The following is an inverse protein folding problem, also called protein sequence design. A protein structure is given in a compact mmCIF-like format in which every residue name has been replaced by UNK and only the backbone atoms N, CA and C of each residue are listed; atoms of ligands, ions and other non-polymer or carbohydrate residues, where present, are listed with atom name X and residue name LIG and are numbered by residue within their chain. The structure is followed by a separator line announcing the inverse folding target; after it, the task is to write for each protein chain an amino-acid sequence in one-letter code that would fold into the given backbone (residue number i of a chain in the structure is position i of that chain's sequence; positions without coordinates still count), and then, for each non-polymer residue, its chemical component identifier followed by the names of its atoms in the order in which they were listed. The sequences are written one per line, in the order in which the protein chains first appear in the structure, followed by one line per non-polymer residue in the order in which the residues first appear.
data_IF_670610108998
#
_entry.id   IF_670610108998
#
_cell.length_a   1.000
_cell.length_b   1.000
_cell.length_c   1.000
_cell.angle_alpha   90.00
_cell.angle_beta   90.00
_cell.angle_gamma   90.00
#
_symmetry.space_group_name_H-M   'P 1'
#
loop_
_entity.id
_entity.type
_entity.pdbx_description
1 polymer ?
#
# COMPACT_ATOMS: atom_id res chain seq x y z
N UNK A 1 1.55 6.46 28.01
CA UNK A 1 1.15 5.17 27.12
C UNK A 1 2.59 5.33 26.71
N UNK A 2 3.45 3.85 26.57
CA UNK A 2 4.86 4.11 25.79
C UNK A 2 4.38 3.51 24.67
N UNK A 3 5.13 4.56 23.45
CA UNK A 3 5.02 4.05 22.15
C UNK A 3 6.67 3.62 21.61
N UNK A 4 6.36 2.59 20.91
CA UNK A 4 7.79 1.87 20.22
C UNK A 4 7.62 2.96 18.73
N UNK A 5 8.77 2.90 19.16
CA UNK A 5 9.50 3.99 17.35
C UNK A 5 10.62 3.25 16.97
N UNK A 6 10.11 2.98 15.33
CA UNK A 6 11.14 2.77 14.57
C UNK A 6 11.10 3.39 13.40
N UNK A 7 12.32 4.26 13.56
CA UNK A 7 12.44 5.43 12.50
C UNK A 7 11.20 6.48 12.33
N UNK A 8 10.33 6.56 10.87
CA UNK A 8 9.20 7.04 11.13
C UNK A 8 7.96 6.67 11.69
N UNK A 9 8.12 5.19 12.14
CA UNK A 9 6.84 4.52 12.24
C UNK A 9 6.70 4.34 14.00
N UNK A 10 5.76 4.50 14.21
CA UNK A 10 5.05 4.87 15.69
C UNK A 10 3.99 3.63 15.54
N UNK A 11 4.36 3.10 16.61
CA UNK A 11 2.89 1.84 17.38
C UNK A 11 2.95 2.19 18.85
N UNK A 12 1.55 1.94 19.32
CA UNK A 12 1.28 2.21 20.84
C UNK A 12 1.23 0.13 20.80
N UNK A 13 0.65 0.00 22.40
CA UNK A 13 0.36 -1.26 22.89
C UNK A 13 -0.37 -1.93 22.04
N UNK A 14 -1.46 -0.95 21.44
CA UNK A 14 -2.50 -1.76 20.85
C UNK A 14 -2.28 -2.53 19.70
N UNK A 15 -1.48 -1.68 18.99
CA UNK A 15 -0.97 -1.71 17.70
C UNK A 15 -0.26 -2.91 17.63
N UNK A 16 0.79 -2.81 18.63
CA UNK A 16 2.20 -4.24 18.79
C UNK A 16 1.19 -5.32 19.34
N UNK A 17 -0.17 -5.40 19.72
CA UNK A 17 -0.86 -6.60 20.25
C UNK A 17 -1.44 -7.53 18.87
N UNK A 18 -2.07 -6.42 17.68
CA UNK A 18 -2.13 -7.03 16.25
C UNK A 18 -1.51 -8.04 15.66
N UNK A 19 -0.04 -8.19 15.94
CA UNK A 19 0.73 -9.33 15.26
C UNK A 19 0.73 -10.02 16.22
N UNK A 20 0.20 -10.38 16.86
CA UNK A 20 0.11 -11.88 17.82
C UNK A 20 -1.24 -12.82 18.43
N UNK A 21 -2.42 -11.84 17.25
CA UNK A 21 -3.48 -11.91 17.55
C UNK A 21 -3.95 -12.24 15.85
N UNK A 22 -4.57 -13.38 15.54
CA UNK A 22 -6.04 -13.37 15.08
C UNK A 22 -6.72 -11.68 14.31
N UNK A 23 -6.31 -10.91 14.82
CA UNK A 23 -7.12 -9.32 14.05
C UNK A 23 -6.62 -8.84 13.56
N UNK A 24 -7.28 -8.14 12.83
CA UNK A 24 -6.75 -7.44 11.46
C UNK A 24 -6.24 -6.20 11.80
N UNK A 25 -4.40 -6.19 10.80
CA UNK A 25 -3.66 -4.95 10.58
C UNK A 25 -4.21 -3.83 10.75
N UNK A 26 -4.13 -2.72 11.31
CA UNK A 26 -4.21 -1.45 11.34
C UNK A 26 -3.24 -0.76 10.26
N UNK A 27 -3.54 0.56 9.73
CA UNK A 27 -2.68 1.24 9.38
C UNK A 27 -1.05 1.46 9.70
N UNK A 28 -0.88 1.46 11.30
CA UNK A 28 0.54 2.06 12.13
C UNK A 28 0.75 0.72 11.54
N UNK A 29 0.59 -0.71 11.71
CA UNK A 29 0.69 -1.92 11.94
C UNK A 29 1.60 -2.09 10.62
N UNK A 30 0.45 -1.77 9.53
CA UNK A 30 1.35 -2.11 8.09
C UNK A 30 2.79 -1.03 7.93
N UNK A 31 2.52 0.16 8.08
CA UNK A 31 3.37 0.74 7.87
C UNK A 31 4.85 0.60 8.51
N UNK A 32 4.49 0.24 9.92
CA UNK A 32 6.09 -0.25 10.93
C UNK A 32 6.73 -1.17 10.00
N UNK A 33 5.57 -2.71 9.47
CA UNK A 33 6.23 -3.61 8.79
C UNK A 33 6.98 -2.76 7.31
N UNK A 34 6.76 -1.89 6.93
CA UNK A 34 7.26 -1.58 5.14
C UNK A 34 8.18 -0.66 5.63
N UNK A 35 8.43 0.12 7.03
CA UNK A 35 9.50 0.81 7.75
C UNK A 35 10.73 -0.01 7.69
N UNK A 36 10.29 -1.46 8.33
CA UNK A 36 11.50 -2.41 8.53
C UNK A 36 12.16 -3.31 6.95
N UNK A 37 10.99 -3.33 6.34
CA UNK A 37 11.14 -4.00 4.77
C UNK A 37 11.96 -2.85 4.32
N UNK A 38 12.05 -1.75 4.24
CA UNK A 38 12.54 -0.16 3.46
C UNK A 38 13.67 -0.39 3.94
N UNK A 39 14.10 -0.11 5.12
CA UNK A 39 15.26 -0.19 6.17
C UNK A 39 16.31 -1.26 6.28
N UNK A 40 15.57 -2.52 6.63
CA UNK A 40 16.66 -3.52 6.85
C UNK A 40 16.36 -4.71 5.64
N UNK A 41 15.38 -4.96 4.78
CA UNK A 41 15.62 -5.82 3.86
C UNK A 41 16.01 -5.33 2.94
N UNK A 42 16.06 -3.91 1.98
CA UNK A 42 16.23 -3.26 0.98
C UNK A 42 17.17 -2.59 0.95
N UNK A 43 17.87 -2.41 2.33
CA UNK A 43 18.73 -1.39 2.50
C UNK A 43 18.91 0.46 1.99
N UNK A 44 16.90 0.49 2.16
CA UNK A 44 16.51 1.98 1.87
C UNK A 44 16.85 2.62 0.48
N UNK A 45 17.19 2.14 -0.84
CA UNK A 45 17.05 2.68 -1.82
C UNK A 45 16.31 3.98 -2.11
N UNK A 46 16.63 5.09 -2.36
CA UNK A 46 16.07 6.28 -2.69
C UNK A 46 14.93 6.47 -3.74
N UNK A 47 15.28 5.40 -4.56
CA UNK A 47 13.76 5.25 -6.08
C UNK A 47 13.03 4.41 -5.87
N UNK A 48 12.66 3.67 -4.17
CA UNK A 48 11.79 2.71 -3.76
C UNK A 48 11.15 3.77 -2.69
N UNK A 49 9.48 3.70 -2.94
CA UNK A 49 8.77 4.45 -1.48
C UNK A 49 7.68 2.77 -1.34
N UNK A 50 7.83 2.54 -0.46
CA UNK A 50 6.94 1.91 0.37
C UNK A 50 5.70 2.91 1.55
N UNK A 51 4.56 3.20 0.02
CA UNK A 51 4.01 4.18 0.85
C UNK A 51 3.38 3.71 2.48
N UNK A 52 3.16 4.59 3.23
CA UNK A 52 1.93 5.00 4.45
C UNK A 52 0.69 4.98 4.14
N UNK A 53 -0.04 3.53 4.52
CA UNK A 53 -1.41 3.41 4.39
C UNK A 53 -2.36 4.80 4.70
N UNK A 54 -1.79 5.42 5.91
CA UNK A 54 -2.71 6.74 5.77
C UNK A 54 -2.46 7.45 4.72
N UNK A 55 -1.03 7.93 4.13
CA UNK A 55 -0.76 8.45 2.99
C UNK A 55 -1.71 8.29 1.76
N UNK A 56 -1.82 7.01 1.84
CA UNK A 56 -2.52 6.56 0.13
C UNK A 56 -3.85 6.94 1.04
N UNK A 57 -4.53 6.75 2.18
CA UNK A 57 -5.78 7.36 2.59
C UNK A 57 -5.87 8.75 2.45
N UNK A 58 -4.53 9.77 2.87
CA UNK A 58 -5.02 10.57 2.53
C UNK A 58 -5.22 11.32 1.12
N UNK A 59 -4.05 10.64 0.21
CA UNK A 59 -3.99 10.67 -1.78
C UNK A 59 -5.40 10.76 -1.83
N UNK A 60 -6.83 9.56 -1.77
CA UNK A 60 -7.56 8.77 -2.08
C UNK A 60 -8.85 9.79 -1.57
N UNK A 61 -8.75 10.22 -0.05
CA UNK A 61 -10.13 11.30 0.44
C UNK A 61 -9.94 12.51 0.59
N UNK A 62 -8.45 13.43 0.01
CA UNK A 62 -8.00 14.67 0.55
C UNK A 62 -7.44 15.10 -0.48
N UNK A 63 -7.20 14.58 -1.41
CA UNK A 63 -6.66 15.41 -2.60
C UNK A 63 -7.68 15.64 -3.50
N UNK A 64 -8.54 16.53 -3.50
CA UNK A 64 -9.70 16.79 -4.23
C UNK A 64 -9.63 17.42 -5.11
N UNK A 65 -8.79 18.46 -5.18
CA UNK A 65 -7.57 19.75 -5.82
C UNK A 65 -6.93 19.08 -6.68
N UNK A 66 -6.10 19.16 -7.51
CA UNK A 66 -5.17 19.06 -8.73
C UNK A 66 -3.82 19.99 -7.68
N UNK A 67 -4.17 20.72 -7.33
CA UNK A 67 -2.90 21.54 -5.94
C UNK A 67 -2.70 20.31 -5.28
N UNK A 68 -3.38 19.67 -4.36
CA UNK A 68 -3.25 19.27 -3.29
C UNK A 68 -2.19 17.76 -3.86
N UNK A 69 -2.60 17.12 -4.86
CA UNK A 69 -2.14 16.26 -5.69
C UNK A 69 -0.72 16.63 -6.04
N UNK A 70 0.14 17.90 -6.81
CA UNK A 70 0.61 18.23 -7.08
C UNK A 70 1.61 18.37 -6.06
N UNK A 71 1.56 18.73 -4.63
CA UNK A 71 2.11 19.03 -3.64
C UNK A 71 2.51 17.69 -2.98
N UNK A 72 1.38 16.88 -3.40
CA UNK A 72 1.38 15.60 -2.24
C UNK A 72 2.91 15.11 -3.42
N UNK A 73 2.55 14.70 -4.73
CA UNK A 73 3.61 14.48 -5.57
C UNK A 73 4.95 15.13 -5.04
N UNK A 74 5.28 16.12 -5.01
CA UNK A 74 6.36 16.58 -5.21
C UNK A 74 7.05 16.05 -3.87
N UNK A 75 6.01 16.25 -2.78
CA UNK A 75 6.42 16.01 -1.32
C UNK A 75 7.04 14.49 -1.39
N UNK A 76 6.32 13.43 -1.65
CA UNK A 76 7.19 12.23 -1.80
C UNK A 76 8.23 11.94 -3.04
N UNK A 77 8.04 12.77 -3.67
CA UNK A 77 9.36 13.00 -5.43
C UNK A 77 8.75 11.91 -5.96
N UNK A 78 7.49 11.10 -6.18
CA UNK A 78 7.04 10.01 -6.88
C UNK A 78 7.47 9.99 -8.17
N UNK A 79 7.70 10.91 -8.79
CA UNK A 79 7.95 11.03 -10.13
C UNK A 79 9.98 10.19 -10.59
N UNK A 80 10.64 10.39 -9.34
CA UNK A 80 11.95 9.74 -9.69
C UNK A 80 11.78 8.50 -8.37
N UNK A 81 10.71 7.81 -8.40
CA UNK A 81 9.89 6.60 -7.97
C UNK A 81 10.47 5.79 -8.94
N UNK A 82 11.23 4.55 -9.18
CA UNK A 82 11.23 3.29 -10.15
C UNK A 82 10.43 2.23 -9.50
N UNK A 83 9.94 2.29 -7.75
CA UNK A 83 8.82 0.92 -7.37
C UNK A 83 8.02 2.15 -6.45
N UNK A 84 6.87 2.07 -6.68
CA UNK A 84 6.07 2.45 -5.34
C UNK A 84 4.98 1.14 -5.25
N UNK A 85 5.27 1.18 -3.76
CA UNK A 85 4.44 0.12 -3.24
C UNK A 85 3.57 0.59 -2.38
N UNK A 86 1.99 0.44 -2.66
CA UNK A 86 0.76 0.92 -1.90
C UNK A 86 -0.31 -0.42 -1.28
N UNK A 87 -0.57 -0.26 0.19
CA UNK A 87 -1.34 -0.94 0.72
C UNK A 87 -2.98 -0.11 0.03
N UNK A 88 -3.45 -1.30 -0.44
CA UNK A 88 -4.84 -1.12 -0.93
C UNK A 88 -5.56 -1.59 0.49
N UNK A 89 -6.87 -0.70 0.63
CA UNK A 89 -8.15 -0.77 1.86
C UNK A 89 -9.27 -0.93 0.83
N UNK A 90 -10.34 -1.71 1.71
CA UNK A 90 -11.82 -1.35 0.88
C UNK A 90 -12.62 -0.14 1.51
N UNK A 91 -12.18 0.28 2.12
CA UNK A 91 -13.03 1.72 2.77
C UNK A 91 -13.08 2.54 1.55
N UNK A 92 -14.53 2.92 1.63
CA UNK A 92 -15.32 4.07 0.50
C UNK A 92 -15.21 5.06 1.16
N UNK A 93 -15.19 5.72 2.47
CA UNK A 93 -15.60 6.59 3.26
C UNK A 93 -14.29 7.09 4.59
N UNK A 94 -14.17 8.11 4.96
CA UNK A 94 -13.49 8.28 6.63
C UNK A 94 -14.82 7.36 7.27
N UNK A 95 -15.84 6.87 7.10
CA UNK A 95 -17.14 6.56 8.21
C UNK A 95 -17.15 5.18 8.05
N UNK A 96 -16.20 4.48 6.87
CA UNK A 96 -16.35 3.16 6.56
C UNK A 96 -15.13 2.42 7.21
N UNK A 97 -15.49 1.67 7.48
CA UNK A 97 -14.28 0.42 7.85
C UNK A 97 -14.27 -0.35 7.12
N UNK A 98 -12.86 -0.41 6.57
CA UNK A 98 -12.30 -1.23 5.74
C UNK A 98 -12.49 -3.12 6.35
N UNK A 99 -12.75 -3.59 5.69
CA UNK A 99 -12.84 -5.17 5.65
C UNK A 99 -11.50 -5.85 5.51
N UNK A 100 -10.78 -5.60 4.36
CA UNK A 100 -9.59 -6.65 3.50
C UNK A 100 -8.75 -5.26 3.23
N UNK A 101 -7.34 -6.10 3.54
CA UNK A 101 -6.12 -5.42 2.36
C UNK A 101 -5.64 -6.16 1.48
N UNK A 102 -5.16 -5.24 0.63
CA UNK A 102 -4.59 -5.82 -0.47
C UNK A 102 -3.48 -5.18 -0.84
N UNK A 103 -2.77 -5.24 -1.86
CA UNK A 103 -0.75 -4.60 -2.38
C UNK A 103 -0.95 -4.34 -4.12
N UNK A 104 -0.94 -3.07 -4.31
CA UNK A 104 -0.97 -2.40 -5.75
C UNK A 104 0.83 -1.90 -5.94
N UNK A 105 1.28 -2.35 -6.89
CA UNK A 105 2.73 -1.56 -6.98
C UNK A 105 2.70 -1.57 -8.06
N UNK A 106 3.23 -0.43 -8.31
CA UNK A 106 3.75 0.69 -9.62
C UNK A 106 5.43 0.48 -9.31
N UNK A 107 5.64 -0.08 -11.01
CA UNK A 107 6.90 0.27 -11.34
C UNK A 107 6.86 0.67 -12.77
N UNK A 108 8.15 1.44 -12.97
CA UNK A 108 8.45 2.21 -14.00
C UNK A 108 8.43 1.30 -15.31
N UNK A 109 8.95 0.31 -15.22
CA UNK A 109 9.54 -0.60 -16.24
C UNK A 109 7.94 -1.53 -16.53
N UNK A 110 6.86 -1.62 -15.71
CA UNK A 110 6.19 -2.94 -15.83
C UNK A 110 4.65 -2.24 -15.65
N UNK A 111 4.37 -1.35 -14.81
CA UNK A 111 3.22 -0.67 -14.72
C UNK A 111 2.61 -0.87 -13.23
N UNK A 112 1.31 -1.38 -13.90
CA UNK A 112 1.34 -1.86 -12.26
C UNK A 112 0.58 -3.23 -12.32
N UNK A 113 0.90 -3.68 -10.98
CA UNK A 113 1.09 -5.05 -10.59
C UNK A 113 -0.14 -5.25 -9.00
N UNK A 114 -0.91 -6.45 -9.18
CA UNK A 114 -1.66 -6.22 -7.85
C UNK A 114 -2.15 -7.59 -7.37
N UNK A 115 -1.77 -7.18 -6.07
CA UNK A 115 -1.77 -8.74 -5.36
C UNK A 115 -3.05 -8.38 -4.20
N UNK A 116 -4.01 -9.64 -3.84
CA UNK A 116 -4.89 -9.67 -3.23
C UNK A 116 -4.88 -11.48 -2.76
N UNK A 117 -4.79 -11.42 -1.56
CA UNK A 117 -4.96 -12.65 -0.64
C UNK A 117 -5.98 -13.27 -0.59
N UNK A 118 -7.28 -12.43 -1.39
CA UNK A 118 -8.83 -12.74 -1.41
C UNK A 118 -9.07 -12.44 -2.69
N UNK A 119 -8.57 -13.47 -3.64
CA UNK A 119 -8.92 -13.35 -5.20
C UNK A 119 -9.06 -11.81 -5.95
N UNK A 120 -9.76 -11.18 -5.66
CA UNK A 120 -10.26 -9.94 -6.77
C UNK A 120 -11.10 -8.69 -5.94
N UNK A 121 -11.06 -8.88 -4.08
CA UNK A 121 -11.84 -8.29 -3.43
C UNK A 121 -11.80 -6.82 -3.44
N UNK A 122 -10.29 -6.53 -3.43
CA UNK A 122 -9.90 -5.02 -3.40
C UNK A 122 -9.35 -4.44 -4.98
N UNK A 123 -10.16 -5.20 -5.71
CA UNK A 123 -9.30 -4.90 -7.10
C UNK A 123 -10.48 -3.39 -7.73
N UNK A 124 -11.51 -2.90 -7.16
CA UNK A 124 -12.43 -1.85 -7.36
C UNK A 124 -11.68 -0.42 -6.90
N UNK A 125 -10.94 -0.71 -5.48
CA UNK A 125 -10.13 0.15 -4.77
C UNK A 125 -8.94 0.17 -5.59
N UNK A 126 -8.01 -0.65 -5.62
CA UNK A 126 -7.05 -0.89 -6.36
C UNK A 126 -7.00 0.00 -7.80
N UNK A 127 -8.03 -0.21 -8.98
CA UNK A 127 -8.38 0.34 -9.62
C UNK A 127 -8.55 2.00 -9.33
N UNK A 128 -9.34 2.71 -8.34
CA UNK A 128 -9.27 4.01 -8.43
C UNK A 128 -7.72 4.69 -7.66
N UNK A 129 -7.21 3.86 -6.82
CA UNK A 129 -5.95 4.28 -6.08
C UNK A 129 -4.82 4.16 -7.58
N UNK A 130 -4.74 3.57 -8.55
CA UNK A 130 -3.81 2.98 -9.65
C UNK A 130 -4.34 4.73 -10.68
N UNK A 131 -5.81 5.02 -10.85
CA UNK A 131 -5.95 5.92 -11.20
C UNK A 131 -5.81 7.69 -10.79
N UNK A 132 -5.55 7.30 -9.46
CA UNK A 132 -5.08 8.30 -9.05
C UNK A 132 -3.51 9.09 -8.87
N UNK A 133 -2.94 7.55 -8.38
CA UNK A 133 -1.31 7.25 -8.70
C UNK A 133 -1.17 7.45 -10.36
N UNK A 134 -1.48 7.58 -11.16
CA UNK A 134 -1.73 7.49 -12.32
C UNK A 134 -1.34 8.90 -12.34
N UNK A 135 -2.17 9.89 -12.15
CA UNK A 135 -2.73 11.05 -12.79
C UNK A 135 -1.53 12.16 -12.20
N UNK A 136 -1.25 11.70 -10.42
CA UNK A 136 0.05 12.41 -9.98
C UNK A 136 1.75 12.05 -10.60
N UNK A 137 1.97 10.95 -10.99
CA UNK A 137 2.73 10.33 -12.28
C UNK A 137 2.99 11.24 -13.34
N UNK A 138 1.89 11.71 -14.17
CA UNK A 138 1.37 12.23 -15.01
C UNK A 138 1.16 11.09 -16.24
N UNK A 139 1.12 9.74 -16.30
CA UNK A 139 0.83 8.54 -16.74
C UNK A 139 -0.02 9.01 -18.05
N UNK A 140 -0.43 8.61 -19.19
CA UNK A 140 -1.18 8.56 -20.06
C UNK A 140 -2.71 7.07 -19.66
N UNK A 141 -3.57 8.42 -19.75
CA UNK A 141 -4.87 7.67 -19.52
C UNK A 141 -5.23 6.41 -19.84
N UNK A 142 -4.88 5.37 -20.83
CA UNK A 142 -4.89 4.50 -21.50
C UNK A 142 -3.91 3.08 -20.83
N UNK A 143 -3.23 3.52 -19.89
CA UNK A 143 -2.43 2.19 -19.18
C UNK A 143 -3.19 2.29 -18.06
N UNK A 144 -3.93 1.07 -17.08
CA UNK A 144 -3.90 -0.04 -16.27
C UNK A 144 -4.00 -1.52 -16.80
N UNK A 145 -3.29 -2.25 -17.59
CA UNK A 145 -3.88 -3.26 -17.85
C UNK A 145 -3.33 -3.96 -16.18
N UNK A 146 -4.00 -4.53 -15.78
CA UNK A 146 -4.46 -4.89 -14.73
C UNK A 146 -3.78 -6.61 -14.87
N UNK A 147 -2.45 -7.19 -14.89
CA UNK A 147 -1.95 -8.71 -15.01
C UNK A 147 -2.65 -9.25 -13.06
N UNK A 148 -3.66 -10.06 -13.25
CA UNK A 148 -3.84 -10.90 -12.16
C UNK A 148 -2.85 -11.83 -11.73
N UNK A 149 -2.16 -11.85 -10.69
CA UNK A 149 -1.45 -12.72 -10.23
C UNK A 149 -1.95 -13.98 -10.59
N UNK A 150 -0.58 -14.96 -11.49
CA UNK A 150 -1.16 -16.17 -11.59
C UNK A 150 -0.73 -17.55 -9.99
N UNK A 151 -0.85 -16.54 -8.85
CA UNK A 151 -0.90 -17.27 -7.65
C UNK A 151 -1.25 -17.97 -7.05
N UNK A 152 -2.62 -18.36 -7.69
CA UNK A 152 -3.55 -19.46 -6.94
C UNK A 152 -2.89 -19.93 -5.90
N UNK A 153 -2.76 -19.41 -4.37
CA UNK A 153 -2.35 -20.19 -3.18
C UNK A 153 -2.27 -22.07 -3.29
N UNK A 154 -1.44 -21.93 -4.19
CA UNK A 154 -0.62 -23.86 -4.09
C UNK A 154 -1.52 -24.64 -2.68
N UNK A 155 -1.86 -25.29 -1.95
CA UNK A 155 -2.29 -25.59 -0.69
C UNK A 155 -0.81 -26.39 -0.35
N UNK A 156 -0.46 -26.59 0.25
CA UNK A 156 1.12 -26.50 0.83
C UNK A 156 0.38 -27.89 1.41
N UNK A 157 0.66 -29.19 0.27
CA UNK A 157 0.74 -30.57 0.71
C UNK A 157 1.04 -30.82 2.54
N UNK A 158 0.40 -31.23 3.16
CA UNK A 158 0.53 -31.66 4.64
C UNK A 158 1.03 -32.75 4.17
N UNK A 159 2.50 -33.31 4.04
CA UNK A 159 2.45 -34.41 4.22
C UNK A 159 3.11 -34.96 5.79
N UNK A 160 2.13 -35.85 6.14
CA UNK A 160 2.45 -36.31 7.57
C UNK A 160 3.37 -37.28 7.56
N UNK A 161 4.20 -37.50 8.18
CA UNK A 161 5.15 -38.75 8.04
C UNK A 161 4.88 -38.82 9.64
#
# INVERSE_FOLDING_TARGET
MSAFRYHDAQLYARDLSLFTSNAWLNDAAINFYFTVVYHDLCGAPSDVLLMDPAVVSCMMLQCDEDEDLIDLTQGLQLKEKSLIVLPVNDRSSFDSQGSHWALLVYSSANGFEFYDSSADHNLHSAVEVAGVLGRALGLPTSTVPFSPSDEACHPLSTSSK
#
